data_IF_728160282374
#
_entry.id   IF_728160282374
#
_cell.length_a   1.000
_cell.length_b   1.000
_cell.length_c   1.000
_cell.angle_alpha   90.00
_cell.angle_beta   90.00
_cell.angle_gamma   90.00
#
_symmetry.space_group_name_H-M   'P 1'
#
loop_
_entity.id
_entity.type
_entity.pdbx_description
1 polymer ?
#
# COMPACT_ATOMS: atom_id res chain seq x y z
N UNK A 1 19.38 -2.55 16.42
CA UNK A 1 20.74 -1.68 16.53
C UNK A 1 20.90 -1.60 15.09
N UNK A 2 20.51 -1.05 13.88
CA UNK A 2 21.00 -1.04 12.97
C UNK A 2 20.82 0.95 12.20
N UNK A 3 21.86 1.48 11.82
CA UNK A 3 21.80 2.77 11.03
C UNK A 3 20.53 3.09 10.29
N UNK A 4 19.94 1.77 9.66
CA UNK A 4 18.87 2.54 8.99
C UNK A 4 17.43 2.82 9.91
N UNK A 5 18.13 2.63 11.30
CA UNK A 5 16.40 2.67 12.17
C UNK A 5 16.05 3.85 13.09
N UNK A 6 17.93 4.70 11.83
CA UNK A 6 17.22 6.52 12.98
C UNK A 6 17.15 6.60 14.35
N UNK A 7 17.83 5.78 15.17
CA UNK A 7 17.84 5.90 16.23
C UNK A 7 18.35 7.45 16.92
N UNK A 8 19.55 7.63 16.39
CA UNK A 8 20.55 8.62 16.55
C UNK A 8 19.68 10.20 16.34
N UNK A 9 18.95 9.83 15.67
CA UNK A 9 18.03 11.00 14.73
C UNK A 9 16.65 11.50 15.74
N UNK A 10 15.87 9.96 16.50
CA UNK A 10 14.99 9.65 17.17
C UNK A 10 15.86 10.41 18.78
N UNK A 11 16.88 10.33 18.99
CA UNK A 11 17.31 11.01 20.16
C UNK A 11 17.68 12.27 20.30
N UNK A 12 18.40 13.33 18.66
CA UNK A 12 18.18 14.30 18.38
C UNK A 12 17.28 15.39 19.02
N UNK A 13 16.21 14.09 17.68
CA UNK A 13 14.93 15.21 18.14
C UNK A 13 13.97 15.18 19.97
N UNK A 14 14.41 14.47 20.26
CA UNK A 14 14.03 13.98 21.39
C UNK A 14 14.35 15.11 22.69
N UNK A 15 16.16 15.03 22.35
CA UNK A 15 16.44 16.09 23.34
C UNK A 15 16.27 17.71 22.73
N UNK A 16 15.91 18.06 21.69
CA UNK A 16 15.14 19.24 20.88
C UNK A 16 13.73 19.43 21.36
N UNK A 17 13.13 18.85 21.55
CA UNK A 17 11.86 18.26 21.88
C UNK A 17 11.36 18.81 23.31
N UNK A 18 12.81 18.52 24.33
CA UNK A 18 12.63 18.97 26.05
C UNK A 18 13.51 20.16 26.24
N UNK A 19 14.67 20.51 25.41
CA UNK A 19 14.90 21.99 25.38
C UNK A 19 13.69 22.72 25.21
N UNK A 20 13.12 22.61 24.43
CA UNK A 20 11.60 23.32 23.97
C UNK A 20 10.80 23.17 24.92
N UNK A 21 10.59 22.26 25.45
CA UNK A 21 9.18 21.71 26.42
C UNK A 21 9.77 21.38 27.47
N UNK A 22 10.58 22.34 28.48
CA UNK A 22 10.94 22.30 30.10
C UNK A 22 9.73 21.55 30.89
N UNK A 23 8.47 22.06 30.64
CA UNK A 23 7.46 21.59 31.78
C UNK A 23 7.21 19.90 31.13
N UNK A 24 8.07 19.24 30.37
CA UNK A 24 7.63 17.81 30.06
C UNK A 24 8.99 17.33 30.91
N UNK A 25 10.37 18.15 30.87
CA UNK A 25 11.07 17.07 31.74
C UNK A 25 10.89 16.52 32.79
N UNK A 26 11.00 15.43 33.26
CA UNK A 26 10.72 14.50 34.66
C UNK A 26 9.08 13.62 34.31
N UNK A 27 8.50 14.06 33.35
CA UNK A 27 7.24 13.93 32.93
C UNK A 27 7.00 12.85 31.84
N UNK A 28 8.02 12.86 30.93
CA UNK A 28 7.98 12.21 30.09
C UNK A 28 9.45 11.27 29.87
N UNK A 29 9.25 9.80 29.34
CA UNK A 29 10.34 9.01 28.94
C UNK A 29 10.44 8.45 27.52
N UNK A 30 11.53 8.98 26.83
CA UNK A 30 11.46 7.81 25.79
C UNK A 30 11.98 6.43 26.03
N UNK A 31 11.71 5.57 26.04
CA UNK A 31 12.12 4.01 26.51
C UNK A 31 12.40 3.50 24.96
N UNK A 32 13.99 3.32 24.98
CA UNK A 32 14.64 2.64 23.54
C UNK A 32 14.97 1.34 23.70
N UNK A 33 14.15 0.28 23.34
CA UNK A 33 15.20 -1.09 23.11
C UNK A 33 15.39 -1.07 21.63
N UNK A 34 16.99 -1.81 21.79
CA UNK A 34 17.70 -2.25 20.50
C UNK A 34 18.01 -3.45 20.58
N UNK A 35 17.59 -4.62 19.69
CA UNK A 35 17.42 -5.67 19.40
C UNK A 35 19.10 -5.78 18.10
N UNK A 36 20.04 -6.32 18.71
CA UNK A 36 21.39 -6.72 18.58
C UNK A 36 21.27 -8.29 17.32
N UNK A 37 21.27 -7.65 16.17
CA UNK A 37 21.11 -8.98 15.34
C UNK A 37 22.23 -9.90 15.68
N UNK A 38 21.84 -10.92 15.62
CA UNK A 38 23.38 -12.12 15.57
C UNK A 38 24.05 -12.41 13.92
N UNK A 39 24.15 -11.82 13.47
CA UNK A 39 24.66 -11.94 11.83
C UNK A 39 26.02 -11.48 11.85
N UNK A 40 26.00 -11.71 10.42
CA UNK A 40 27.88 -11.10 10.15
C UNK A 40 28.18 -9.76 10.64
N UNK A 41 27.07 -8.94 10.36
CA UNK A 41 27.28 -7.21 11.43
C UNK A 41 27.38 -6.98 12.28
N UNK A 42 27.53 -7.62 13.12
CA UNK A 42 27.51 -8.11 14.90
C UNK A 42 28.29 -7.12 15.51
N UNK A 43 29.48 -6.97 15.18
CA UNK A 43 30.40 -5.60 15.78
C UNK A 43 29.69 -4.49 15.11
N UNK A 44 29.38 -3.73 14.13
CA UNK A 44 28.78 -2.82 13.87
C UNK A 44 27.78 -2.16 14.99
N UNK A 45 26.72 -3.81 14.78
CA UNK A 45 25.47 -3.43 15.76
C UNK A 45 25.90 -3.05 17.38
N UNK A 46 26.84 -3.75 17.61
CA UNK A 46 27.51 -3.37 19.30
C UNK A 46 28.19 -2.06 19.18
N UNK A 47 28.59 -1.52 18.50
CA UNK A 47 29.44 -0.37 18.45
C UNK A 47 28.26 0.92 18.26
N UNK A 48 27.94 0.50 17.31
CA UNK A 48 26.34 1.25 17.12
C UNK A 48 25.48 1.46 18.31
N UNK A 49 25.53 0.32 19.34
CA UNK A 49 24.39 0.41 20.45
C UNK A 49 25.61 1.01 21.49
N UNK A 50 26.58 1.10 21.43
CA UNK A 50 27.64 1.79 22.89
C UNK A 50 27.90 3.41 22.40
N UNK A 51 27.45 3.77 21.13
CA UNK A 51 27.55 5.07 20.56
C UNK A 51 26.04 5.52 21.22
N UNK A 52 25.09 4.88 21.21
CA UNK A 52 23.87 5.46 21.05
C UNK A 52 23.63 5.31 23.05
N UNK A 53 24.33 4.18 23.56
CA UNK A 53 24.09 4.41 25.30
C UNK A 53 25.09 5.36 25.67
N UNK A 54 26.15 5.88 24.68
CA UNK A 54 26.90 6.98 25.35
C UNK A 54 25.85 8.99 25.41
N UNK A 55 25.48 8.58 23.83
CA UNK A 55 24.03 9.61 23.45
C UNK A 55 23.43 9.89 24.44
N UNK A 56 22.41 8.90 24.97
CA UNK A 56 21.89 8.49 25.58
C UNK A 56 22.21 9.08 27.66
N UNK A 57 22.99 8.85 28.16
CA UNK A 57 23.93 9.07 28.71
C UNK A 57 23.99 10.77 29.43
N UNK A 58 24.55 11.33 28.01
CA UNK A 58 24.78 12.72 28.06
C UNK A 58 23.78 13.56 28.10
N UNK A 59 22.37 12.72 27.45
CA UNK A 59 21.14 13.79 27.39
C UNK A 59 20.94 13.82 28.61
N UNK A 60 20.68 12.41 29.29
CA UNK A 60 20.48 12.54 30.48
C UNK A 60 20.66 13.26 31.52
N UNK A 61 22.61 13.31 31.49
CA UNK A 61 23.14 14.58 32.12
C UNK A 61 22.47 15.67 32.29
N UNK A 62 22.49 15.79 30.68
CA UNK A 62 22.09 17.14 30.09
C UNK A 62 21.06 17.76 31.08
N UNK A 63 20.17 16.97 31.49
CA UNK A 63 18.08 17.29 32.09
C UNK A 63 18.27 16.64 33.38
N UNK A 64 19.46 16.39 34.16
CA UNK A 64 19.59 15.81 35.19
C UNK A 64 18.33 14.86 35.78
N UNK A 65 18.18 14.38 34.88
CA UNK A 65 16.99 13.12 35.46
C UNK A 65 16.72 12.10 34.10
N UNK A 66 16.16 10.82 34.29
CA UNK A 66 16.59 9.94 32.97
C UNK A 66 15.15 10.29 31.93
N UNK A 67 15.72 10.56 31.01
CA UNK A 67 14.64 11.12 29.85
C UNK A 67 14.82 10.02 28.58
N UNK A 68 15.87 9.58 28.71
CA UNK A 68 15.68 8.59 28.00
C UNK A 68 16.32 7.52 28.53
N UNK A 69 15.60 6.05 28.51
CA UNK A 69 16.13 4.64 28.62
C UNK A 69 16.08 4.23 27.75
N UNK A 70 17.78 3.80 27.59
CA UNK A 70 18.24 2.93 26.36
C UNK A 70 18.75 1.29 26.93
N UNK A 71 18.33 0.72 26.35
CA UNK A 71 18.68 -1.06 26.21
C UNK A 71 18.90 -1.69 25.32
N UNK A 72 19.95 -2.58 25.25
CA UNK A 72 19.93 -3.56 23.97
C UNK A 72 20.68 -4.86 24.07
N UNK A 73 19.47 -5.37 23.47
CA UNK A 73 19.33 -6.80 23.71
C UNK A 73 18.78 -8.00 23.55
N UNK A 74 18.67 -9.17 24.37
CA UNK A 74 17.46 -9.60 23.26
C UNK A 74 15.97 -9.17 24.23
N UNK A 75 14.64 -9.24 23.70
CA UNK A 75 13.38 -8.82 24.74
C UNK A 75 12.60 -9.93 24.71
N UNK A 76 12.17 -10.19 25.13
CA UNK A 76 10.85 -11.37 24.75
C UNK A 76 9.76 -10.62 24.43
N UNK A 77 9.05 -10.99 23.48
CA UNK A 77 7.97 -11.08 23.10
C UNK A 77 7.10 -10.82 23.90
N UNK A 78 6.86 -11.02 25.23
CA UNK A 78 5.76 -11.01 26.37
C UNK A 78 6.18 -9.22 26.75
N UNK A 79 7.14 -9.52 27.02
CA UNK A 79 7.86 -7.81 27.59
C UNK A 79 7.91 -6.59 26.55
N UNK A 80 7.74 -7.27 25.01
CA UNK A 80 7.73 -5.98 24.35
C UNK A 80 6.19 -5.37 23.82
N UNK A 81 5.51 -7.09 23.98
CA UNK A 81 4.06 -6.46 23.66
C UNK A 81 3.26 -5.52 24.80
N UNK A 82 4.60 -5.61 26.59
CA UNK A 82 3.94 -5.07 27.42
C UNK A 82 4.42 -3.70 27.05
N UNK A 83 5.75 -3.63 26.70
CA UNK A 83 5.97 -2.20 26.81
C UNK A 83 5.11 -1.34 25.45
N UNK A 84 4.89 -2.11 24.31
CA UNK A 84 3.95 -1.44 23.29
C UNK A 84 2.62 -1.18 23.95
N UNK A 85 2.11 -2.03 25.08
CA UNK A 85 0.68 -1.88 25.36
C UNK A 85 0.72 -0.56 26.69
N UNK A 86 1.72 -0.21 26.93
CA UNK A 86 2.18 1.15 28.28
C UNK A 86 2.15 2.19 27.41
N UNK A 87 3.11 2.53 26.54
CA UNK A 87 3.84 3.52 25.60
C UNK A 87 2.07 4.13 25.12
N UNK A 88 2.15 5.56 24.98
CA UNK A 88 1.35 6.66 24.80
C UNK A 88 1.52 7.28 23.13
N UNK A 89 2.76 7.12 23.29
CA UNK A 89 2.92 7.38 21.76
C UNK A 89 4.48 6.61 21.35
N UNK A 90 3.92 6.18 19.93
CA UNK A 90 5.46 4.85 18.99
C UNK A 90 5.87 6.08 17.93
N UNK A 91 7.16 5.91 18.13
CA UNK A 91 7.94 6.69 17.47
C UNK A 91 8.97 5.97 16.14
N UNK A 92 8.63 5.79 15.58
CA UNK A 92 9.28 4.99 14.29
C UNK A 92 10.13 5.91 13.44
N UNK A 93 11.59 6.10 13.95
CA UNK A 93 12.12 7.26 12.73
C UNK A 93 12.97 6.44 11.86
N UNK A 94 12.67 5.54 11.40
CA UNK A 94 13.25 4.36 10.34
C UNK A 94 14.05 6.03 9.18
N UNK A 95 15.17 5.41 8.81
CA UNK A 95 15.41 6.25 7.50
C UNK A 95 15.13 5.66 6.27
N UNK A 96 15.10 4.33 6.55
CA UNK A 96 15.00 3.08 5.12
C UNK A 96 14.64 2.40 5.93
N UNK A 97 12.82 1.78 5.93
CA UNK A 97 12.56 0.57 6.13
C UNK A 97 11.32 -0.05 4.99
N UNK A 98 11.84 -1.30 4.58
CA UNK A 98 11.04 -2.24 3.86
C UNK A 98 9.44 -2.43 4.89
N UNK A 99 9.27 -3.13 5.58
CA UNK A 99 8.17 -3.61 6.34
C UNK A 99 8.64 -3.34 7.83
N UNK A 100 8.16 -2.36 8.64
CA UNK A 100 8.39 -2.35 10.43
C UNK A 100 7.23 -3.26 10.55
N UNK A 101 7.48 -3.93 11.33
CA UNK A 101 6.31 -4.84 12.16
C UNK A 101 5.98 -4.09 13.42
N UNK A 102 6.53 -3.07 13.90
CA UNK A 102 6.77 -2.41 14.86
C UNK A 102 5.35 -1.89 15.32
N UNK A 103 4.74 -0.64 14.27
CA UNK A 103 3.69 -0.01 14.47
C UNK A 103 2.65 -0.71 14.19
N UNK A 104 2.38 -1.95 13.54
CA UNK A 104 1.85 -2.80 13.42
C UNK A 104 0.99 -3.61 14.57
N UNK A 105 2.05 -4.00 15.26
CA UNK A 105 2.61 -4.63 16.51
C UNK A 105 1.84 -3.90 17.99
N UNK A 106 2.08 -2.42 17.85
CA UNK A 106 1.27 -1.35 18.45
C UNK A 106 0.08 -1.07 18.73
N UNK A 107 -0.67 -1.14 17.27
CA UNK A 107 -2.20 -1.37 17.07
C UNK A 107 -2.84 -2.10 17.65
N UNK A 108 -1.93 -3.54 17.52
CA UNK A 108 -2.82 -4.78 18.07
C UNK A 108 -3.00 -4.87 19.46
N UNK A 109 -1.31 -4.54 20.07
CA UNK A 109 -1.26 -4.33 21.65
C UNK A 109 -2.22 -2.86 22.42
N UNK A 110 -2.51 -1.93 21.37
CA UNK A 110 -3.80 -1.26 22.21
C UNK A 110 -4.81 -1.57 21.85
N UNK A 111 -5.17 -2.57 21.10
CA UNK A 111 -6.79 -2.96 20.29
C UNK A 111 -7.24 -4.22 21.70
N UNK A 112 -5.94 -4.91 22.04
CA UNK A 112 -6.24 -5.92 23.40
C UNK A 112 -6.83 -5.43 24.44
N UNK A 113 -7.38 -3.91 24.76
CA UNK A 113 -7.84 -3.79 26.20
C UNK A 113 -9.57 -3.65 25.63
N UNK A 114 -10.04 -4.17 26.58
CA UNK A 114 -11.43 -3.90 27.12
C UNK A 114 -12.30 -2.49 26.47
N UNK A 115 -13.26 -2.28 25.46
CA UNK A 115 -13.98 -1.43 25.03
C UNK A 115 -14.19 -0.18 26.16
N UNK A 116 -14.70 -1.24 27.49
CA UNK A 116 -15.44 -0.34 28.96
C UNK A 116 -13.72 0.50 29.35
N UNK A 117 -12.55 0.56 28.91
CA UNK A 117 -11.62 1.71 29.49
C UNK A 117 -11.64 2.68 28.96
N UNK A 118 -11.51 3.91 29.45
CA UNK A 118 -11.55 5.05 28.92
C UNK A 118 -9.72 5.20 28.73
N UNK A 119 -9.02 4.08 28.82
CA UNK A 119 -7.56 4.43 28.14
C UNK A 119 -7.73 3.53 26.63
N UNK A 120 -8.18 2.38 26.57
CA UNK A 120 -8.49 1.88 25.73
C UNK A 120 -8.27 2.47 23.98
N UNK A 121 -8.70 3.84 23.77
CA UNK A 121 -8.61 4.59 22.73
C UNK A 121 -7.56 5.76 22.80
N UNK A 122 -6.33 5.61 23.56
CA UNK A 122 -5.32 6.18 23.63
C UNK A 122 -4.41 5.50 22.75
N UNK A 123 -3.16 6.48 22.96
CA UNK A 123 -1.79 5.71 21.63
C UNK A 123 -1.76 6.65 20.26
N UNK A 124 -0.95 7.50 20.29
CA UNK A 124 -0.63 7.89 19.04
C UNK A 124 1.30 7.31 18.38
N UNK A 125 0.72 7.26 17.27
CA UNK A 125 1.61 6.60 16.42
C UNK A 125 2.46 7.46 15.41
N UNK A 126 3.55 7.74 15.87
CA UNK A 126 4.42 8.74 14.44
C UNK A 126 5.20 7.76 13.83
N UNK A 127 5.43 8.00 12.32
CA UNK A 127 5.95 6.77 11.15
C UNK A 127 6.73 7.20 10.43
N UNK A 128 7.92 6.99 10.60
CA UNK A 128 8.94 7.64 9.18
C UNK A 128 7.82 7.27 7.61
N UNK A 129 8.05 8.82 7.11
CA UNK A 129 7.88 8.74 5.16
C UNK A 129 8.50 7.29 4.85
N UNK A 130 9.39 7.09 5.07
CA UNK A 130 10.56 6.05 4.61
C UNK A 130 10.35 4.69 4.84
N UNK A 131 9.35 4.69 5.86
CA UNK A 131 8.90 3.22 6.51
C UNK A 131 7.66 2.89 5.51
N UNK A 132 7.67 1.33 5.01
CA UNK A 132 6.71 1.21 4.45
C UNK A 132 5.03 0.80 4.77
N UNK A 133 5.17 1.06 5.86
CA UNK A 133 3.93 1.11 7.27
C UNK A 133 2.80 2.48 6.98
N UNK A 134 4.25 3.51 6.64
CA UNK A 134 3.03 4.94 6.08
C UNK A 134 2.34 4.93 5.06
N UNK A 135 2.61 4.27 4.15
CA UNK A 135 1.59 4.12 3.15
C UNK A 135 0.40 3.44 3.54
N UNK A 136 0.20 2.14 4.34
CA UNK A 136 -1.07 1.61 5.16
C UNK A 136 -1.59 2.43 6.15
N UNK A 137 -1.05 2.52 7.03
CA UNK A 137 -1.32 3.05 8.78
C UNK A 137 -1.19 4.55 8.23
N UNK A 138 -2.87 4.86 7.40
CA UNK A 138 -3.56 6.56 7.72
C UNK A 138 -3.11 7.24 8.62
N UNK A 139 -3.53 6.84 9.77
CA UNK A 139 -3.92 7.13 11.16
C UNK A 139 -2.61 7.91 11.82
N UNK A 140 -1.50 6.89 11.36
CA UNK A 140 -0.23 7.44 12.10
C UNK A 140 0.27 8.72 11.43
N UNK A 141 0.90 9.81 12.35
CA UNK A 141 1.57 11.17 12.01
C UNK A 141 2.91 10.72 11.20
N UNK A 142 2.59 11.01 9.83
CA UNK A 142 3.96 10.32 8.50
C UNK A 142 5.06 11.98 9.05
N UNK A 143 6.16 11.33 9.06
CA UNK A 143 7.24 12.36 9.45
C UNK A 143 8.33 12.16 8.55
N UNK A 144 9.04 13.06 8.39
CA UNK A 144 10.46 13.00 7.57
C UNK A 144 12.08 12.54 8.99
N UNK A 145 11.84 11.78 9.58
CA UNK A 145 13.09 11.50 10.22
C UNK A 145 14.60 12.56 9.94
N UNK A 146 14.89 12.70 8.76
CA UNK A 146 16.34 13.89 8.82
C UNK A 146 15.85 15.40 8.86
N UNK A 147 13.75 16.02 8.85
CA UNK A 147 13.49 16.90 9.54
C UNK A 147 13.26 16.88 10.85
N UNK A 148 14.20 17.14 11.61
CA UNK A 148 14.46 17.37 12.89
C UNK A 148 13.22 18.46 13.73
N UNK A 149 12.83 19.48 13.27
CA UNK A 149 11.79 20.60 13.60
C UNK A 149 10.61 19.95 13.70
N UNK A 150 10.30 19.47 12.34
CA UNK A 150 9.11 18.83 12.28
C UNK A 150 8.47 17.59 12.79
N UNK A 151 9.14 16.90 13.14
CA UNK A 151 9.56 15.31 14.62
C UNK A 151 9.17 16.17 15.93
N UNK A 152 9.99 17.05 15.95
CA UNK A 152 9.52 17.71 16.99
C UNK A 152 8.24 18.42 17.29
N UNK A 153 7.43 19.10 16.37
CA UNK A 153 6.36 19.16 16.50
C UNK A 153 5.60 18.04 16.26
N UNK A 154 5.63 16.50 15.44
CA UNK A 154 5.43 15.89 15.37
C UNK A 154 4.67 14.98 17.14
N UNK A 155 6.14 15.06 17.34
CA UNK A 155 5.89 14.17 18.81
C UNK A 155 5.15 15.34 19.88
N UNK A 156 5.33 16.62 19.28
CA UNK A 156 4.10 17.55 20.30
C UNK A 156 2.87 17.37 19.84
N UNK A 157 2.56 17.28 18.72
CA UNK A 157 0.81 17.14 18.24
C UNK A 157 0.23 16.36 18.92
N UNK A 158 1.37 15.23 18.94
CA UNK A 158 0.76 13.38 19.17
C UNK A 158 0.54 13.28 20.49
N UNK A 159 1.28 14.51 21.50
CA UNK A 159 0.92 14.28 22.88
C UNK A 159 -0.01 15.16 23.28
N UNK A 160 -0.74 16.34 22.03
CA UNK A 160 -1.83 16.93 22.30
C UNK A 160 -3.02 16.44 21.73
N UNK A 161 -2.81 15.24 21.08
CA UNK A 161 -3.92 14.39 20.84
C UNK A 161 -4.42 13.33 21.34
N UNK A 162 -3.39 13.30 22.69
CA UNK A 162 -3.82 11.88 23.29
C UNK A 162 -5.25 12.38 24.17
N UNK A 163 -6.26 11.26 24.20
CA UNK A 163 -7.37 11.07 24.74
C UNK A 163 -8.52 12.19 23.60
N UNK A 164 -8.03 12.43 22.53
CA UNK A 164 -8.97 13.15 21.83
C UNK A 164 -10.04 11.98 21.12
N UNK A 165 -11.41 12.79 20.70
CA UNK A 165 -12.15 11.50 19.64
C UNK A 165 -11.33 11.49 18.05
N UNK A 166 -10.27 12.54 17.49
CA UNK A 166 -9.49 12.38 16.81
C UNK A 166 -8.49 11.23 16.86
N UNK A 167 -7.46 11.12 17.58
CA UNK A 167 -7.00 9.86 17.61
C UNK A 167 -7.43 8.43 18.20
N UNK A 168 -8.94 8.58 18.33
CA UNK A 168 -9.63 7.32 18.77
C UNK A 168 -10.13 7.05 17.65
N UNK A 169 -10.48 8.11 16.42
CA UNK A 169 -11.00 7.16 15.19
C UNK A 169 -9.78 6.69 13.86
N UNK A 170 -8.73 7.58 14.45
CA UNK A 170 -7.15 7.16 13.69
C UNK A 170 -7.11 6.16 14.43
N UNK A 171 -6.88 5.19 15.87
CA UNK A 171 -6.64 4.17 15.98
C UNK A 171 -7.13 3.45 15.76
N UNK A 172 -8.90 3.17 15.91
CA UNK A 172 -10.00 2.49 15.44
C UNK A 172 -9.87 2.24 13.89
N UNK A 173 -9.37 2.77 12.64
CA UNK A 173 -9.21 2.40 11.40
C UNK A 173 -8.12 1.65 11.24
N UNK A 174 -7.14 1.81 12.24
CA UNK A 174 -5.84 1.54 11.61
C UNK A 174 -5.50 -0.40 12.41
N UNK A 175 -6.12 -0.12 13.47
CA UNK A 175 -6.65 -0.92 13.90
C UNK A 175 -7.37 -2.56 13.12
N UNK A 176 -8.56 -1.51 12.32
CA UNK A 176 -9.21 -2.27 11.98
C UNK A 176 -8.32 -3.02 10.51
N UNK A 177 -7.86 -2.35 9.89
CA UNK A 177 -6.70 -2.37 8.86
C UNK A 177 -5.63 -3.72 9.61
N UNK A 178 -5.50 -3.42 10.24
CA UNK A 178 -3.77 -4.75 11.08
C UNK A 178 -4.64 -5.95 11.26
N UNK A 179 -6.03 -5.72 11.69
CA UNK A 179 -7.38 -7.06 11.95
C UNK A 179 -7.58 -7.52 11.10
N UNK A 180 -7.65 -7.08 9.80
CA UNK A 180 -8.18 -7.46 8.60
C UNK A 180 -7.05 -8.05 7.46
N UNK A 181 -5.81 -7.56 7.47
CA UNK A 181 -4.58 -7.67 6.90
C UNK A 181 -4.00 -8.62 7.68
N UNK A 182 -4.47 -10.37 7.92
CA UNK A 182 -3.31 -11.08 7.97
C UNK A 182 -1.92 -11.40 7.33
N UNK A 183 -0.63 -11.90 8.10
CA UNK A 183 0.34 -12.70 7.05
C UNK A 183 -0.34 -13.42 6.25
N UNK A 184 -1.55 -14.71 6.86
CA UNK A 184 -1.88 -15.75 5.77
C UNK A 184 -2.77 -15.00 4.87
N UNK A 185 -3.22 -13.97 4.77
CA UNK A 185 -3.99 -13.57 3.83
C UNK A 185 -3.14 -12.72 2.51
N UNK A 186 -1.85 -12.50 3.16
CA UNK A 186 -0.78 -11.90 2.21
C UNK A 186 -0.63 -13.17 1.74
N UNK A 187 -0.07 -14.33 2.14
CA UNK A 187 0.97 -15.16 1.50
C UNK A 187 -0.03 -16.40 1.23
N UNK A 188 -1.20 -15.95 0.83
CA UNK A 188 -2.49 -16.29 -0.22
C UNK A 188 -2.36 -15.46 -1.23
N UNK A 189 -2.81 -14.13 -0.94
CA UNK A 189 -2.83 -13.25 -2.20
C UNK A 189 -1.58 -13.43 -3.00
N UNK A 190 -0.11 -14.02 -2.25
CA UNK A 190 1.37 -13.42 -3.55
C UNK A 190 1.05 -15.04 -3.95
N UNK A 191 0.46 -16.34 -3.21
CA UNK A 191 0.79 -17.46 -4.16
C UNK A 191 -0.39 -17.25 -5.38
N UNK A 192 -1.34 -16.99 -4.86
CA UNK A 192 -2.59 -16.75 -6.08
C UNK A 192 -2.29 -15.52 -7.16
N UNK A 193 -1.27 -14.80 -6.86
CA UNK A 193 -0.87 -13.80 -7.93
C UNK A 193 0.28 -14.35 -8.50
N UNK A 194 1.44 -15.07 -7.97
CA UNK A 194 1.63 -15.90 -8.07
C UNK A 194 1.69 -16.64 -9.42
N UNK A 195 0.06 -17.74 -9.08
CA UNK A 195 -0.34 -18.85 -10.21
C UNK A 195 -0.43 -17.71 -11.03
N UNK A 196 -1.49 -16.76 -11.02
CA UNK A 196 -1.55 -15.53 -12.26
C UNK A 196 -0.95 -15.73 -13.31
N UNK A 197 0.40 -14.97 -12.42
CA UNK A 197 1.84 -14.64 -13.51
C UNK A 197 2.12 -15.89 -14.28
N UNK A 198 1.98 -17.19 -14.11
CA UNK A 198 1.87 -18.11 -14.62
C UNK A 198 1.35 -18.08 -16.05
N UNK A 199 2.55 -18.26 -17.37
CA UNK A 199 2.19 -18.30 -18.48
C UNK A 199 1.31 -19.42 -18.83
N UNK A 200 0.02 -19.15 -19.18
CA UNK A 200 -0.64 -19.92 -19.65
C UNK A 200 -0.26 -20.87 -21.21
N UNK A 201 0.01 -21.97 -21.62
CA UNK A 201 0.19 -22.14 -22.77
C UNK A 201 -0.47 -22.20 -23.73
N UNK A 202 -2.07 -21.87 -23.99
CA UNK A 202 -3.05 -21.30 -24.68
C UNK A 202 -2.62 -20.03 -25.21
N UNK A 203 -2.06 -19.12 -24.41
CA UNK A 203 -2.01 -17.64 -25.02
C UNK A 203 -0.67 -17.52 -25.53
N UNK A 204 -0.64 -16.48 -26.35
CA UNK A 204 0.81 -15.81 -27.04
C UNK A 204 1.30 -14.76 -26.54
N UNK A 205 2.39 -14.32 -26.19
CA UNK A 205 2.73 -13.69 -25.49
C UNK A 205 3.36 -12.35 -26.70
N UNK A 206 3.18 -11.10 -26.73
CA UNK A 206 3.86 -10.48 -27.22
C UNK A 206 4.02 -9.06 -25.90
N UNK A 207 5.29 -8.65 -26.21
CA UNK A 207 6.20 -7.75 -25.75
C UNK A 207 6.11 -6.69 -26.67
N UNK A 208 5.76 -5.30 -25.76
CA UNK A 208 5.53 -3.89 -25.81
C UNK A 208 5.97 -3.04 -25.24
N UNK A 209 6.32 -2.08 -25.96
CA UNK A 209 7.85 -0.74 -25.27
C UNK A 209 8.94 -1.02 -25.35
N UNK A 210 9.24 0.03 -24.81
CA UNK A 210 11.19 -0.22 -24.74
C UNK A 210 12.00 0.40 -22.86
N UNK A 211 12.97 -0.15 -23.03
CA UNK A 211 13.32 0.08 -21.88
C UNK A 211 12.88 0.11 -20.34
N UNK A 212 12.47 0.77 -19.35
CA UNK A 212 11.71 0.80 -18.21
C UNK A 212 10.36 0.51 -18.63
N UNK A 213 9.96 0.90 -19.54
CA UNK A 213 7.91 1.14 -20.03
C UNK A 213 7.93 -0.76 -21.20
N UNK A 214 8.65 -1.82 -20.00
CA UNK A 214 8.86 -2.65 -21.20
C UNK A 214 7.47 -3.88 -20.49
N UNK A 215 6.50 -4.08 -21.84
CA UNK A 215 5.00 -4.75 -20.85
C UNK A 215 5.47 -6.09 -21.63
N UNK A 216 5.02 -6.99 -20.71
CA UNK A 216 4.07 -8.32 -21.69
C UNK A 216 2.80 -8.82 -21.62
N UNK A 217 2.40 -8.82 -22.70
CA UNK A 217 0.47 -9.03 -23.04
C UNK A 217 0.58 -10.71 -23.31
N UNK A 218 -0.94 -11.37 -22.71
CA UNK A 218 -1.40 -12.04 -23.17
C UNK A 218 -2.25 -12.19 -23.62
N UNK A 219 -2.12 -12.86 -25.25
CA UNK A 219 -3.30 -12.46 -26.02
C UNK A 219 -4.02 -14.33 -26.60
N UNK A 220 -5.23 -14.20 -26.63
CA UNK A 220 -5.57 -15.87 -27.32
C UNK A 220 -4.49 -16.29 -28.62
N UNK A 221 -4.71 -17.51 -28.92
CA UNK A 221 -4.50 -18.13 -29.78
C UNK A 221 -4.70 -17.57 -30.96
N UNK A 222 -5.49 -17.09 -31.03
CA UNK A 222 -6.93 -16.98 -31.99
C UNK A 222 -7.00 -15.24 -32.35
N UNK A 223 -5.80 -14.47 -31.85
CA UNK A 223 -5.98 -13.24 -31.58
C UNK A 223 -4.98 -12.67 -32.98
N UNK A 224 -5.80 -12.34 -34.16
CA UNK A 224 -5.65 -11.83 -35.35
C UNK A 224 -5.07 -10.51 -34.96
N UNK A 225 -3.82 -10.40 -35.52
CA UNK A 225 -3.09 -8.73 -35.56
C UNK A 225 -3.84 -8.14 -36.98
N UNK A 226 -4.29 -7.18 -36.53
CA UNK A 226 -5.25 -6.06 -37.64
C UNK A 226 -3.72 -5.34 -38.83
N UNK A 227 -4.16 -6.08 -40.38
CA UNK A 227 -3.29 -5.97 -41.07
C UNK A 227 -3.10 -4.30 -41.28
N UNK A 228 -1.67 -4.11 -40.65
CA UNK A 228 -1.30 -2.50 -40.78
C UNK A 228 -1.34 -1.96 -42.09
N UNK A 229 -0.46 -2.44 -43.41
CA UNK A 229 -0.65 -2.06 -44.69
C UNK A 229 -2.04 -1.94 -45.30
N UNK A 230 -3.20 -2.93 -45.23
CA UNK A 230 -4.17 -2.76 -45.55
C UNK A 230 -5.30 -1.29 -44.94
N UNK A 231 -4.59 -1.12 -43.41
CA UNK A 231 -5.43 -0.76 -42.76
C UNK A 231 -5.21 1.08 -43.18
N UNK A 232 -3.42 1.08 -43.45
CA UNK A 232 -2.81 2.76 -43.91
C UNK A 232 -3.65 2.48 -45.28
N UNK A 233 -4.17 1.47 -46.27
CA UNK A 233 -4.38 1.97 -47.52
C UNK A 233 -5.77 2.58 -47.71
N UNK A 234 -6.42 1.76 -46.60
CA UNK A 234 -8.44 2.06 -46.78
C UNK A 234 -8.05 3.84 -46.29
N UNK A 235 -7.62 4.00 -44.83
CA UNK A 235 -7.30 4.92 -44.07
C UNK A 235 -7.27 6.11 -45.24
N UNK A 236 -6.32 6.25 -45.82
CA UNK A 236 -5.70 7.21 -47.04
C UNK A 236 -6.69 7.26 -48.16
N UNK A 237 -7.42 6.02 -48.48
CA UNK A 237 -8.45 5.94 -49.91
C UNK A 237 -10.03 7.30 -48.76
N UNK A 238 -10.13 6.51 -47.79
CA UNK A 238 -11.11 6.85 -47.30
C UNK A 238 -11.45 8.67 -47.02
N UNK A 239 -12.67 9.17 -47.45
CA UNK A 239 -12.96 10.59 -47.73
C UNK A 239 -13.33 10.88 -46.23
N UNK A 240 -14.27 10.27 -45.51
CA UNK A 240 -14.47 10.00 -44.25
C UNK A 240 -14.18 9.43 -43.21
N UNK A 241 -13.79 9.27 -42.25
CA UNK A 241 -12.81 7.88 -41.47
C UNK A 241 -13.47 8.18 -40.24
N UNK A 242 -14.06 7.13 -39.80
CA UNK A 242 -14.39 6.23 -38.38
C UNK A 242 -13.48 5.32 -37.65
N UNK A 243 -12.95 5.28 -36.98
CA UNK A 243 -12.21 4.19 -35.90
C UNK A 243 -13.04 3.60 -34.77
N UNK A 244 -13.65 2.70 -34.95
CA UNK A 244 -14.04 1.86 -33.45
C UNK A 244 -13.60 0.82 -32.95
N UNK A 245 -13.10 0.98 -31.92
CA UNK A 245 -12.15 0.34 -31.13
C UNK A 245 -13.01 -0.50 -29.89
N UNK A 246 -13.02 -1.81 -30.47
CA UNK A 246 -13.46 -2.68 -29.49
C UNK A 246 -12.77 -2.76 -27.72
N UNK A 247 -13.43 -2.06 -26.54
CA UNK A 247 -13.51 -2.97 -25.80
C UNK A 247 -13.42 -4.17 -24.89
N UNK A 248 -13.35 -5.26 -25.05
CA UNK A 248 -13.97 -6.59 -24.09
C UNK A 248 -15.13 -6.79 -24.80
N UNK A 249 -15.15 -6.44 -26.03
CA UNK A 249 -16.93 -7.41 -26.90
C UNK A 249 -17.61 -6.03 -26.12
N UNK A 250 -17.29 -4.75 -26.22
CA UNK A 250 -18.51 -3.67 -26.73
C UNK A 250 -18.90 -3.37 -27.99
N UNK A 251 -18.63 -4.33 -28.94
CA UNK A 251 -19.16 -4.38 -30.07
C UNK A 251 -18.92 -5.02 -31.18
N UNK A 252 -18.13 -6.51 -30.39
CA UNK A 252 -18.50 -7.50 -31.00
C UNK A 252 -18.85 -8.85 -29.96
N UNK A 253 -19.76 -9.14 -29.80
CA UNK A 253 -20.20 -10.36 -28.96
C UNK A 253 -19.29 -11.70 -29.14
N UNK A 254 -18.18 -11.45 -27.98
CA UNK A 254 -16.90 -12.34 -27.94
C UNK A 254 -17.46 -13.55 -26.47
N UNK A 255 -17.98 -14.96 -27.56
CA UNK A 255 -17.63 -16.05 -26.63
C UNK A 255 -16.51 -16.11 -26.13
N UNK A 256 -15.43 -15.74 -26.27
CA UNK A 256 -14.26 -16.54 -25.71
C UNK A 256 -13.25 -15.57 -25.28
N UNK A 257 -13.42 -14.16 -24.48
CA UNK A 257 -12.53 -13.55 -24.07
C UNK A 257 -12.65 -14.24 -22.26
N UNK A 258 -11.91 -15.07 -22.30
CA UNK A 258 -11.25 -15.67 -20.68
C UNK A 258 -11.43 -14.47 -20.10
N UNK A 259 -12.09 -14.95 -18.90
CA UNK A 259 -12.70 -13.98 -18.23
C UNK A 259 -11.75 -12.72 -16.93
N UNK A 260 -10.61 -12.89 -17.33
CA UNK A 260 -8.90 -12.24 -16.70
C UNK A 260 -8.08 -11.31 -17.34
N UNK A 261 -8.26 -10.98 -18.65
CA UNK A 261 -7.97 -10.43 -19.54
C UNK A 261 -7.36 -8.89 -18.90
N UNK A 262 -8.02 -8.35 -17.58
CA UNK A 262 -7.41 -7.19 -17.20
C UNK A 262 -7.34 -7.66 -16.17
N UNK A 263 -6.17 -7.52 -15.29
CA UNK A 263 -5.51 -7.81 -13.91
C UNK A 263 -6.26 -6.19 -13.39
N UNK A 264 -7.91 -6.40 -12.48
CA UNK A 264 -8.30 -5.71 -11.62
C UNK A 264 -7.59 -5.26 -10.43
N UNK A 265 -7.33 -3.70 -10.61
CA UNK A 265 -7.08 -3.17 -8.94
C UNK A 265 -7.90 -3.58 -7.62
N UNK A 266 -7.31 -4.67 -6.87
CA UNK A 266 -8.10 -5.20 -5.87
C UNK A 266 -9.69 -4.82 -6.04
N UNK A 267 -10.00 -6.26 -5.46
CA UNK A 267 -11.31 -6.56 -4.33
C UNK A 267 -10.55 -7.26 -3.44
N UNK A 268 -10.49 -6.79 -2.24
CA UNK A 268 -10.39 -7.38 -0.62
C UNK A 268 -11.13 -8.43 -0.68
N UNK A 269 -10.30 -9.48 -0.08
CA UNK A 269 -11.01 -10.89 -0.08
C UNK A 269 -11.81 -10.79 1.59
N UNK A 270 -13.14 -10.54 1.19
CA UNK A 270 -14.43 -10.93 1.95
C UNK A 270 -15.06 -11.83 1.85
N UNK A 271 -15.69 -13.22 2.13
CA UNK A 271 -16.72 -13.70 2.18
C UNK A 271 -17.36 -14.22 0.48
N UNK A 272 -16.97 -15.85 0.35
CA UNK A 272 -18.26 -16.55 -0.17
C UNK A 272 -18.94 -16.78 0.68
N UNK A 273 -20.85 -16.40 0.71
CA UNK A 273 -21.87 -16.91 1.12
C UNK A 273 -22.28 -17.60 0.11
N UNK A 274 -22.41 -19.02 0.93
CA UNK A 274 -23.39 -20.22 -0.20
C UNK A 274 -24.65 -19.46 0.36
N UNK A 275 -25.52 -19.75 -1.14
CA UNK A 275 -26.92 -19.56 -0.93
C UNK A 275 -27.67 -18.40 -0.50
N UNK A 276 -28.30 -18.06 -2.48
CA UNK A 276 -29.80 -17.73 -1.92
C UNK A 276 -30.31 -15.86 -1.67
N UNK A 277 -30.70 -15.26 -2.79
CA UNK A 277 -31.79 -14.81 -2.86
C UNK A 277 -30.94 -12.79 -2.46
N UNK A 278 -31.24 -12.40 -3.48
CA UNK A 278 -31.73 -11.07 -3.66
C UNK A 278 -31.47 -9.99 -3.03
N UNK A 279 -30.35 -9.22 -3.76
CA UNK A 279 -29.58 -8.12 -3.10
C UNK A 279 -28.12 -7.48 -4.43
N UNK A 280 -28.50 -7.61 -6.03
CA UNK A 280 -27.78 -7.28 -6.59
C UNK A 280 -27.00 -5.91 -6.50
N UNK A 281 -25.63 -6.06 -6.16
CA UNK A 281 -24.55 -5.22 -6.12
C UNK A 281 -23.34 -6.22 -7.23
N UNK A 282 -24.11 -6.50 -7.80
CA UNK A 282 -23.31 -7.21 -9.18
C UNK A 282 -22.61 -6.12 -9.93
N UNK A 283 -22.60 -5.51 -9.75
CA UNK A 283 -22.47 -3.91 -10.74
C UNK A 283 -20.82 -3.68 -11.04
N UNK A 284 -19.94 -3.85 -11.11
CA UNK A 284 -18.26 -3.34 -10.67
C UNK A 284 -17.68 -4.70 -11.89
N UNK A 285 -18.40 -5.44 -12.40
CA UNK A 285 -18.03 -6.31 -14.17
C UNK A 285 -18.34 -5.09 -14.71
N UNK A 286 -17.65 -4.14 -15.44
CA UNK A 286 -17.99 -3.26 -16.23
C UNK A 286 -17.43 -4.66 -17.83
N UNK A 287 -17.91 -5.27 -17.79
CA UNK A 287 -17.90 -5.77 -19.46
C UNK A 287 -19.06 -5.20 -20.23
N UNK A 288 -18.64 -4.60 -21.11
CA UNK A 288 -19.00 -4.12 -22.43
C UNK A 288 -20.16 -4.74 -22.85
N UNK A 289 -21.60 -4.79 -22.45
CA UNK A 289 -22.80 -5.55 -22.75
C UNK A 289 -22.61 -5.30 -24.60
N UNK A 290 -22.77 -6.07 -25.41
CA UNK A 290 -22.51 -5.67 -26.90
C UNK A 290 -24.11 -4.37 -27.07
N UNK A 291 -23.98 -3.40 -28.13
CA UNK A 291 -24.50 -3.29 -28.45
C UNK A 291 -26.02 -3.55 -28.94
N UNK A 292 -27.17 -2.85 -28.49
CA UNK A 292 -28.22 -3.13 -28.90
C UNK A 292 -28.38 -3.39 -30.62
N UNK A 293 -29.21 -4.45 -31.32
CA UNK A 293 -29.72 -4.29 -32.29
C UNK A 293 -29.81 -3.09 -33.07
N UNK A 294 -30.11 -2.59 -32.74
CA UNK A 294 -30.45 -1.25 -33.04
C UNK A 294 -29.73 -0.26 -33.04
N UNK A 295 -28.37 -0.26 -32.24
CA UNK A 295 -27.31 0.69 -32.71
C UNK A 295 -26.24 -0.17 -33.49
N UNK A 296 -26.31 -1.85 -33.44
CA UNK A 296 -25.67 -2.08 -34.48
C UNK A 296 -26.31 -1.51 -36.10
N UNK A 297 -27.49 -1.69 -36.33
CA UNK A 297 -28.50 -1.44 -37.47
C UNK A 297 -28.33 0.26 -37.98
N UNK A 298 -27.59 1.01 -36.67
CA UNK A 298 -27.60 2.64 -36.88
C UNK A 298 -26.30 2.67 -37.13
N UNK A 299 -25.38 1.48 -36.60
CA UNK A 299 -23.94 2.04 -37.18
C UNK A 299 -23.62 1.24 -39.06
N UNK A 300 -24.19 0.29 -39.11
CA UNK A 300 -24.42 -0.70 -40.51
C UNK A 300 -25.14 0.82 -41.72
N UNK A 301 -25.82 1.27 -41.37
CA UNK A 301 -26.51 2.19 -42.15
C UNK A 301 -25.95 3.03 -42.25
N UNK A 302 -25.13 4.03 -41.21
CA UNK A 302 -24.45 4.93 -41.52
C UNK A 302 -22.83 4.59 -42.22
N UNK A 303 -22.55 3.08 -42.14
CA UNK A 303 -21.16 2.71 -43.08
C UNK A 303 -21.73 3.08 -44.46
N UNK A 304 -23.02 2.45 -44.93
CA UNK A 304 -23.57 2.06 -46.10
C UNK A 304 -23.94 3.50 -46.56
N UNK A 305 -24.13 4.88 -45.92
CA UNK A 305 -25.14 5.72 -46.52
C UNK A 305 -23.66 6.75 -47.40
N UNK A 306 -22.71 6.46 -46.46
CA UNK A 306 -21.80 7.07 -46.78
C UNK A 306 -20.49 6.99 -47.93
N UNK A 307 -20.62 7.19 -49.15
CA UNK A 307 -20.22 6.23 -49.98
C UNK A 307 -18.47 5.51 -49.76
N UNK A 308 -17.57 6.12 -48.77
CA UNK A 308 -16.59 5.95 -48.41
C UNK A 308 -15.94 5.97 -47.26
N UNK A 309 -16.72 5.44 -45.82
CA UNK A 309 -16.17 5.63 -44.48
C UNK A 309 -15.29 4.28 -45.06
N UNK A 310 -13.65 4.30 -44.12
CA UNK A 310 -13.34 3.24 -43.79
C UNK A 310 -13.80 3.24 -42.30
N UNK A 311 -14.36 1.84 -41.77
CA UNK A 311 -14.12 1.24 -40.57
C UNK A 311 -13.50 0.03 -40.27
N UNK A 312 -12.49 0.40 -38.87
CA UNK A 312 -11.65 -0.60 -38.56
C UNK A 312 -12.46 -0.90 -37.24
N UNK A 313 -12.31 -2.20 -37.14
CA UNK A 313 -12.98 -2.85 -36.03
C UNK A 313 -11.76 -3.59 -35.56
N UNK A 314 -11.25 -3.01 -33.86
CA UNK A 314 -10.25 -3.68 -33.22
C UNK A 314 -10.52 -4.98 -32.74
N UNK A 315 -11.13 -5.84 -33.38
CA UNK A 315 -11.78 -7.41 -32.53
C UNK A 315 -11.70 -8.52 -33.25
N UNK A 316 -11.61 -9.65 -33.50
CA UNK A 316 -11.75 -11.13 -33.69
C UNK A 316 -12.48 -11.27 -35.02
N UNK A 317 -12.74 -10.48 -35.91
CA UNK A 317 -13.71 -10.80 -36.92
C UNK A 317 -12.89 -9.32 -37.91
N UNK A 318 -12.66 -9.74 -39.03
CA UNK A 318 -11.94 -8.51 -39.76
C UNK A 318 -13.00 -8.90 -40.85
N UNK A 319 -14.51 -8.46 -40.87
CA UNK A 319 -15.21 -8.00 -41.57
C UNK A 319 -15.59 -6.81 -41.46
N UNK A 320 -14.71 -6.70 -42.59
CA UNK A 320 -14.44 -5.20 -43.22
C UNK A 320 -16.09 -4.87 -43.48
N UNK A 321 -16.64 -4.00 -42.85
CA UNK A 321 -18.09 -3.24 -43.31
C UNK A 321 -17.78 -1.91 -44.12
#
# INVERSE_FOLDING_TARGET
CDRLSGIGLKFRAWRLFLEQHPNVVGRAVLRQHAYVPKTHSVTLAYKLASELTQIAEAINEQFGCEVIHFESGPLSAVDRMALLRVADVLLDTSVKSGLNLVPFEYYVARAALPPTSPTNLRGAVICSEFSGCSRVLIGSLSVNPWNTDKLVVAIQDAKHMLGTPELAERLYRDTAYVSSHSLLSWAEDFLCDLRRARKKAEMMYITYGFGANFRLMGLSEDFQRLDHDEILAAYKRAKFRVLFLDNEGTLCSTSYISRNAYGSPRASPAEFPSSSSEGELSNLHMHGSPPSEKVLQMLRSACLAYTSPYVALSGLSAEIL
#
